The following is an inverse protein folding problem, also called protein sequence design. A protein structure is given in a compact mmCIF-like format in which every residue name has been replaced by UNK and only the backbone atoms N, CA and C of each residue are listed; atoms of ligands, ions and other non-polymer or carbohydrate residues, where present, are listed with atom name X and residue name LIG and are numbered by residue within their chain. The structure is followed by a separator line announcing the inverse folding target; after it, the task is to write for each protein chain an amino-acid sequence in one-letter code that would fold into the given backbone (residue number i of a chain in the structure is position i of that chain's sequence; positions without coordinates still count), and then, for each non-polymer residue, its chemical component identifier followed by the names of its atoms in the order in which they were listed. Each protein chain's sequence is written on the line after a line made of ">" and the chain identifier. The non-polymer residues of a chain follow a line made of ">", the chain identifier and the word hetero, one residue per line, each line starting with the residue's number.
data_IF_724083649035
#
_entry.id   IF_724083649035
#
_cell.length_a   1.000
_cell.length_b   1.000
_cell.length_c   1.000
_cell.angle_alpha   90.00
_cell.angle_beta   90.00
_cell.angle_gamma   90.00
#
_symmetry.space_group_name_H-M   'P 1'
#
loop_
_entity.id
_entity.type
_entity.pdbx_description
1 polymer ?
#
# COMPACT_ATOMS: atom_id res chain seq x y z
N UNK A 1 -11.45 19.32 46.55
CA UNK A 1 -11.54 20.25 45.80
C UNK A 1 -11.30 20.15 44.08
N UNK A 2 -12.47 19.29 43.54
CA UNK A 2 -11.80 18.90 42.14
C UNK A 2 -11.78 20.46 41.12
N UNK A 3 -10.48 20.68 40.40
CA UNK A 3 -10.53 21.65 39.74
C UNK A 3 -11.06 20.87 38.22
N UNK A 4 -12.33 21.60 37.34
CA UNK A 4 -12.53 21.52 36.63
C UNK A 4 -12.02 22.20 35.75
N UNK A 5 -10.73 21.39 34.29
CA UNK A 5 -10.84 22.61 33.42
C UNK A 5 -11.48 22.52 32.39
N UNK A 6 -11.66 23.33 32.63
CA UNK A 6 -12.38 23.51 30.37
C UNK A 6 -11.56 24.20 29.58
N UNK A 7 -11.84 23.34 28.28
CA UNK A 7 -10.84 23.55 27.23
C UNK A 7 -12.18 23.61 26.01
N UNK A 8 -12.12 24.81 25.60
CA UNK A 8 -13.33 25.00 24.31
C UNK A 8 -12.24 24.66 22.72
N UNK A 9 -12.89 23.32 21.89
CA UNK A 9 -12.83 23.05 20.74
C UNK A 9 -13.61 22.89 19.72
N UNK A 10 -13.43 24.45 19.38
CA UNK A 10 -14.29 24.27 18.09
C UNK A 10 -16.22 23.47 18.01
N UNK A 11 -17.01 24.30 19.25
CA UNK A 11 -18.35 24.24 19.08
C UNK A 11 -18.77 23.00 20.00
N UNK A 12 -17.63 22.59 20.05
CA UNK A 12 -18.52 20.88 21.70
C UNK A 12 -17.41 20.80 22.63
N UNK A 13 -18.61 21.17 23.38
CA UNK A 13 -17.82 20.85 25.32
C UNK A 13 -17.43 19.25 25.46
N UNK A 14 -16.36 18.85 26.18
CA UNK A 14 -15.91 17.97 26.56
C UNK A 14 -15.66 17.57 27.71
N UNK A 15 -16.39 17.05 28.74
CA UNK A 15 -15.92 16.73 30.26
C UNK A 15 -15.58 15.77 30.23
N UNK A 16 -14.02 16.44 31.18
CA UNK A 16 -12.92 14.45 31.55
C UNK A 16 -12.85 14.80 32.45
N UNK A 17 -12.83 13.80 33.51
CA UNK A 17 -12.26 13.70 34.71
C UNK A 17 -11.60 12.98 34.90
N UNK A 18 -9.98 13.69 35.00
CA UNK A 18 -8.86 13.08 35.44
C UNK A 18 -9.09 12.67 37.10
N UNK A 19 -9.73 11.02 37.40
CA UNK A 19 -8.92 10.90 38.60
C UNK A 19 -7.00 10.34 38.27
N UNK A 20 -6.53 10.97 39.47
CA UNK A 20 -5.10 10.47 39.78
C UNK A 20 -5.02 9.73 40.94
N UNK A 21 -4.75 8.41 41.02
CA UNK A 21 -4.80 7.15 41.72
C UNK A 21 -3.13 6.85 41.71
N UNK A 22 -2.39 7.04 43.21
CA UNK A 22 -0.77 6.69 43.58
C UNK A 22 -0.64 5.30 43.28
N UNK A 23 0.39 5.48 43.29
CA UNK A 23 0.99 3.96 42.87
C UNK A 23 1.21 3.34 44.75
N UNK A 24 0.31 2.49 44.23
CA UNK A 24 0.58 1.00 45.76
C UNK A 24 -0.66 0.11 45.21
N UNK A 25 -0.99 -0.70 44.47
CA UNK A 25 -1.47 -1.79 44.85
C UNK A 25 -1.33 -3.02 43.69
N UNK A 26 -0.72 -4.42 43.89
CA UNK A 26 -0.36 -5.43 42.54
C UNK A 26 -1.32 -6.03 43.06
N UNK A 27 -2.01 -7.29 42.09
CA UNK A 27 -2.67 -8.45 41.89
C UNK A 27 -3.88 -8.84 42.89
N UNK A 28 -5.07 -7.99 41.94
CA UNK A 28 -6.01 -9.10 42.07
C UNK A 28 -7.19 -8.77 40.65
N UNK A 29 -7.54 -9.56 39.83
CA UNK A 29 -9.02 -9.45 39.00
C UNK A 29 -10.23 -9.26 40.09
N UNK A 30 -10.98 -7.81 39.13
CA UNK A 30 -12.35 -7.54 40.28
C UNK A 30 -12.69 -7.27 39.00
N UNK A 31 -13.82 -7.15 38.53
CA UNK A 31 -15.16 -6.85 37.69
C UNK A 31 -15.61 -5.88 38.46
N UNK A 32 -15.16 -5.00 38.09
CA UNK A 32 -16.20 -3.17 38.28
C UNK A 32 -17.35 -3.38 37.84
N UNK A 33 -18.96 -3.55 38.52
CA UNK A 33 -19.96 -3.28 37.67
C UNK A 33 -20.63 -2.11 37.61
N UNK A 34 -20.55 -0.82 36.87
CA UNK A 34 -21.04 0.03 36.90
C UNK A 34 -22.79 0.39 36.48
N UNK A 35 -23.70 0.37 37.79
CA UNK A 35 -25.18 0.78 37.75
C UNK A 35 -25.47 2.37 37.14
N UNK A 36 -25.63 2.45 35.97
CA UNK A 36 -25.80 3.76 35.93
C UNK A 36 -27.51 3.96 35.59
N UNK A 37 -28.21 4.80 36.76
CA UNK A 37 -29.77 4.93 36.50
C UNK A 37 -30.12 6.17 35.53
N UNK A 38 -30.85 6.09 34.90
CA UNK A 38 -31.05 7.43 34.24
C UNK A 38 -32.74 7.54 34.32
N UNK A 39 -33.35 8.22 35.09
CA UNK A 39 -34.64 8.67 34.97
C UNK A 39 -35.22 9.52 34.01
N UNK A 40 -35.65 8.97 33.16
CA UNK A 40 -36.64 10.18 32.06
C UNK A 40 -37.87 9.45 31.77
N UNK A 41 -38.91 9.94 32.24
CA UNK A 41 -40.03 9.45 31.17
C UNK A 41 -40.52 7.73 30.97
N UNK A 42 -40.59 7.30 32.00
CA UNK A 42 -42.06 6.34 32.16
C UNK A 42 -41.82 5.30 30.88
N UNK A 43 -40.92 4.31 30.81
CA UNK A 43 -41.07 3.05 30.37
C UNK A 43 -39.46 2.43 30.66
N UNK A 44 -39.65 1.70 31.54
CA UNK A 44 -38.41 0.99 32.13
C UNK A 44 -38.11 -0.30 30.31
N UNK A 45 -37.07 0.05 30.05
CA UNK A 45 -36.34 -1.10 28.87
C UNK A 45 -34.55 -1.34 29.80
N UNK A 46 -34.41 -2.13 29.98
CA UNK A 46 -32.64 -2.49 30.50
C UNK A 46 -32.14 -3.14 28.92
N UNK A 47 -31.31 -2.32 29.06
CA UNK A 47 -30.54 -2.01 27.83
C UNK A 47 -28.47 -2.92 28.72
N UNK A 48 -28.51 -4.00 28.50
CA UNK A 48 -27.32 -4.86 28.61
C UNK A 48 -26.28 -4.51 27.51
N UNK A 49 -25.30 -3.10 27.85
CA UNK A 49 -24.37 -2.73 26.90
C UNK A 49 -23.71 -3.76 27.00
N UNK A 50 -22.68 -4.77 27.18
CA UNK A 50 -21.13 -5.30 27.30
C UNK A 50 -20.48 -4.23 26.43
N UNK A 51 -19.67 -3.49 27.36
CA UNK A 51 -18.92 -2.92 27.32
C UNK A 51 -16.98 -3.32 27.29
N UNK A 52 -16.90 -4.24 26.01
CA UNK A 52 -15.51 -5.30 25.86
C UNK A 52 -14.52 -3.88 25.90
N UNK A 53 -13.78 -3.66 28.25
CA UNK A 53 -12.85 -3.19 27.85
C UNK A 53 -11.45 -3.64 27.88
N UNK A 54 -11.52 -4.11 26.43
CA UNK A 54 -9.84 -4.82 26.66
C UNK A 54 -9.22 -3.60 26.77
N UNK A 55 -7.66 -3.46 28.13
CA UNK A 55 -7.20 -2.19 28.26
C UNK A 55 -5.96 -2.55 27.50
N UNK A 56 -5.95 -2.14 26.04
CA UNK A 56 -5.08 -1.72 25.61
C UNK A 56 -3.96 -1.03 26.64
N UNK A 57 -2.67 -1.85 26.90
CA UNK A 57 -1.68 -1.07 27.65
C UNK A 57 -0.90 -0.15 26.26
N UNK A 58 -1.54 1.35 26.73
CA UNK A 58 -1.23 2.31 25.97
C UNK A 58 0.56 3.11 26.16
N UNK A 59 1.28 1.74 26.53
CA UNK A 59 2.68 1.90 27.01
C UNK A 59 3.55 1.50 25.40
N UNK A 60 3.24 1.77 24.44
CA UNK A 60 3.77 1.56 23.34
C UNK A 60 2.91 2.27 21.92
N UNK A 61 3.61 3.74 21.32
CA UNK A 61 3.16 4.09 20.54
C UNK A 61 3.20 5.90 21.16
N UNK A 62 4.23 6.13 22.17
CA UNK A 62 4.51 7.76 22.04
C UNK A 62 5.95 8.01 21.69
N UNK A 63 6.45 7.70 20.62
CA UNK A 63 7.66 8.33 19.76
C UNK A 63 6.98 9.28 19.30
N UNK A 64 7.28 10.23 20.08
CA UNK A 64 7.11 11.60 19.51
C UNK A 64 8.36 12.30 18.07
N UNK A 65 8.00 12.40 17.18
CA UNK A 65 8.43 12.70 16.26
C UNK A 65 9.09 13.92 16.41
N UNK A 66 10.31 14.20 17.39
CA UNK A 66 10.86 15.49 17.51
C UNK A 66 11.29 15.87 16.08
N UNK A 67 10.47 17.17 14.96
CA UNK A 67 11.04 17.78 13.97
C UNK A 67 11.73 18.36 14.15
N UNK A 68 12.92 18.73 14.01
CA UNK A 68 13.89 19.32 14.02
C UNK A 68 13.65 20.82 13.92
N UNK A 69 13.99 22.00 14.74
CA UNK A 69 13.44 23.28 14.47
C UNK A 69 13.65 23.63 13.31
N UNK A 70 14.14 23.23 12.05
CA UNK A 70 14.23 23.30 10.51
C UNK A 70 12.54 23.40 10.36
N UNK A 71 12.38 22.03 10.65
CA UNK A 71 11.27 21.17 10.14
C UNK A 71 9.81 22.32 10.19
N UNK A 72 9.89 22.72 11.72
CA UNK A 72 8.89 23.61 12.43
C UNK A 72 8.74 24.76 11.50
N UNK A 73 9.69 25.36 11.14
CA UNK A 73 9.27 26.38 10.06
C UNK A 73 8.99 26.41 8.68
N UNK A 74 9.03 25.15 8.05
CA UNK A 74 8.12 24.74 6.96
C UNK A 74 6.80 24.14 7.08
N UNK A 75 6.36 23.50 8.33
CA UNK A 75 5.39 23.29 8.73
C UNK A 75 3.88 24.32 8.26
N UNK A 76 4.63 25.38 8.76
CA UNK A 76 3.56 26.90 8.86
C UNK A 76 2.97 27.45 7.64
N UNK A 77 3.10 26.83 6.20
CA UNK A 77 2.35 26.97 5.14
C UNK A 77 1.14 26.12 4.95
N UNK A 78 -0.04 26.06 6.04
CA UNK A 78 -0.92 25.50 6.35
C UNK A 78 -2.75 25.45 5.66
N UNK A 79 -2.08 26.54 4.66
CA UNK A 79 -3.79 27.34 4.30
C UNK A 79 -4.21 27.19 2.60
N UNK A 80 -2.96 27.06 1.57
CA UNK A 80 -2.91 27.01 0.40
C UNK A 80 -2.74 25.66 -0.27
N UNK A 81 -3.65 24.84 -0.97
CA UNK A 81 -3.79 23.93 -2.01
C UNK A 81 -2.19 23.47 -2.34
N UNK A 82 -1.79 22.50 -1.70
CA UNK A 82 -0.11 22.45 -3.03
C UNK A 82 -0.25 21.71 -3.66
N UNK A 83 -1.35 21.60 -4.57
CA UNK A 83 -1.65 21.03 -6.21
C UNK A 83 -3.31 21.50 -6.05
N UNK A 84 -3.39 22.57 -7.14
CA UNK A 84 -5.13 22.24 -7.49
C UNK A 84 -5.94 21.81 -8.62
N UNK A 85 -4.90 21.62 -9.17
CA UNK A 85 -4.97 20.26 -10.72
C UNK A 85 -5.67 18.95 -11.18
N UNK A 86 -5.46 18.73 -9.59
CA UNK A 86 -5.34 17.22 -9.30
C UNK A 86 -5.98 16.95 -7.95
N UNK A 87 -6.55 15.93 -7.91
CA UNK A 87 -7.58 15.20 -6.21
C UNK A 87 -5.64 14.65 -5.46
N UNK A 88 -5.63 15.48 -4.48
CA UNK A 88 -4.35 15.05 -3.52
C UNK A 88 -4.79 14.20 -2.34
N UNK A 89 -6.13 14.22 -2.00
CA UNK A 89 -6.45 13.35 -0.93
C UNK A 89 -8.51 12.97 -1.40
N UNK A 90 -8.36 11.37 -0.56
CA UNK A 90 -9.50 10.75 -1.23
C UNK A 90 -10.58 10.94 -0.32
N UNK A 91 -11.58 10.33 -0.60
CA UNK A 91 -13.14 10.74 0.41
C UNK A 91 -13.16 9.63 1.73
N UNK A 92 -11.75 8.78 1.93
CA UNK A 92 -11.50 8.49 3.14
C UNK A 92 -10.27 8.80 3.70
N UNK A 93 -9.77 10.28 3.48
CA UNK A 93 -8.65 10.59 3.78
C UNK A 93 -7.14 9.98 3.89
N UNK A 94 -7.03 9.22 2.72
CA UNK A 94 -5.71 8.92 2.33
C UNK A 94 -5.00 9.96 0.99
N UNK A 95 -3.72 9.91 1.49
CA UNK A 95 -2.93 10.82 0.47
C UNK A 95 -2.76 10.25 -0.80
N UNK A 96 -3.23 11.35 -2.33
CA UNK A 96 -2.83 10.43 -2.99
C UNK A 96 -1.58 11.47 -3.55
N UNK A 97 -0.47 10.45 -3.66
CA UNK A 97 1.03 11.29 -3.51
C UNK A 97 0.98 11.45 -5.22
N UNK A 98 1.74 13.06 -5.29
CA UNK A 98 2.14 13.53 -6.72
C UNK A 98 2.85 14.85 -6.42
N UNK A 99 4.09 14.78 -7.31
CA UNK A 99 5.07 15.59 -7.16
C UNK A 99 4.37 16.93 -6.90
N UNK A 100 5.10 17.38 -5.57
CA UNK A 100 4.66 18.93 -5.13
C UNK A 100 4.18 18.68 -3.32
N UNK A 101 3.28 17.76 -3.44
CA UNK A 101 2.59 17.26 -2.45
C UNK A 101 2.88 16.85 -1.09
N UNK A 102 4.73 16.70 -0.84
CA UNK A 102 5.49 16.27 -0.15
C UNK A 102 6.49 16.84 0.27
N UNK A 103 7.24 17.07 1.03
CA UNK A 103 8.59 17.55 0.88
C UNK A 103 9.46 16.46 1.16
N UNK A 104 10.61 15.88 0.32
CA UNK A 104 11.28 15.20 0.47
C UNK A 104 12.13 14.86 1.12
N UNK A 105 12.64 15.57 2.08
CA UNK A 105 13.67 16.05 3.40
C UNK A 105 13.05 15.84 4.74
N UNK A 106 11.70 16.32 4.91
CA UNK A 106 11.04 15.95 5.67
C UNK A 106 10.56 14.60 6.06
N UNK A 107 10.28 13.70 4.91
CA UNK A 107 10.03 12.86 4.72
C UNK A 107 11.30 11.63 5.25
N UNK A 108 12.06 12.33 4.55
CA UNK A 108 13.49 10.81 4.72
C UNK A 108 13.54 11.37 6.69
N UNK A 109 14.07 12.27 7.01
CA UNK A 109 14.13 12.46 8.37
C UNK A 109 13.21 11.92 9.08
N UNK A 110 12.07 11.80 8.41
CA UNK A 110 10.99 10.97 9.69
C UNK A 110 11.06 9.43 9.44
N UNK A 111 11.34 9.02 8.29
CA UNK A 111 11.70 7.44 8.01
C UNK A 111 12.99 6.71 8.06
N UNK A 112 14.14 7.71 7.88
CA UNK A 112 15.65 6.67 8.13
C UNK A 112 15.89 6.93 9.22
N UNK A 113 15.57 7.59 10.56
CA UNK A 113 15.57 7.00 11.90
C UNK A 113 15.03 5.92 12.34
N UNK A 114 14.00 5.19 11.62
CA UNK A 114 13.48 4.07 11.71
C UNK A 114 14.03 2.95 11.44
N UNK A 115 15.09 2.84 10.96
CA UNK A 115 16.10 1.37 10.58
C UNK A 115 14.64 0.37 9.59
N UNK A 116 13.76 0.92 8.66
CA UNK A 116 13.01 0.03 7.98
C UNK A 116 13.54 -0.68 7.06
N UNK A 117 13.26 -1.63 6.68
CA UNK A 117 13.56 -3.03 5.63
C UNK A 117 12.86 -2.71 4.75
N UNK A 118 12.86 -2.76 3.52
CA UNK A 118 11.62 -3.04 2.63
C UNK A 118 12.08 -4.05 1.32
N UNK A 119 11.09 -4.71 1.32
CA UNK A 119 11.22 -6.00 0.64
C UNK A 119 10.60 -5.75 -0.44
N UNK A 120 11.31 -5.69 -2.11
CA UNK A 120 10.38 -5.68 -3.36
C UNK A 120 10.45 -6.79 -3.97
N UNK A 121 9.35 -7.83 -4.56
CA UNK A 121 9.54 -8.45 -5.13
C UNK A 121 9.04 -8.38 -6.84
N UNK A 122 9.41 -9.19 -7.53
CA UNK A 122 9.80 -8.95 -9.16
C UNK A 122 10.20 -10.09 -9.79
N UNK A 123 9.25 -10.39 -11.06
CA UNK A 123 9.03 -11.54 -11.39
C UNK A 123 9.65 -11.77 -13.06
N UNK A 124 10.31 -12.36 -13.20
CA UNK A 124 11.35 -12.03 -14.65
C UNK A 124 11.44 -13.83 -14.70
N UNK A 125 10.23 -13.91 -15.58
CA UNK A 125 10.19 -15.68 -15.73
C UNK A 125 10.29 -15.53 -17.42
N UNK A 126 10.68 -16.34 -18.05
CA UNK A 126 11.32 -16.69 -19.48
C UNK A 126 11.84 -15.58 -20.01
N UNK A 127 11.63 -14.97 -21.28
CA UNK A 127 12.18 -13.48 -21.64
C UNK A 127 12.32 -12.79 -21.14
N UNK A 128 11.12 -12.75 -20.22
CA UNK A 128 11.02 -11.37 -19.16
C UNK A 128 12.37 -11.13 -17.98
N UNK A 129 13.43 -11.86 -18.50
CA UNK A 129 14.91 -11.87 -17.70
C UNK A 129 15.60 -10.26 -18.13
N UNK A 130 15.22 -10.19 -20.09
CA UNK A 130 16.15 -9.58 -19.90
C UNK A 130 15.78 -7.90 -19.37
N UNK A 131 14.62 -7.71 -18.81
CA UNK A 131 14.30 -6.53 -18.34
C UNK A 131 15.24 -6.10 -17.04
N UNK A 132 15.37 -7.09 -16.14
CA UNK A 132 16.24 -7.00 -14.91
C UNK A 132 17.10 -6.58 -14.81
N UNK A 133 18.14 -6.04 -15.80
CA UNK A 133 19.48 -5.49 -15.60
C UNK A 133 18.85 -4.10 -15.62
N UNK A 134 18.07 -3.48 -16.46
CA UNK A 134 17.30 -1.94 -16.39
C UNK A 134 17.04 -1.56 -15.03
N UNK A 135 15.81 -2.50 -14.99
CA UNK A 135 15.41 -2.53 -13.47
C UNK A 135 15.92 -2.40 -12.54
N UNK A 136 17.00 -3.25 -12.17
CA UNK A 136 17.41 -3.04 -11.29
C UNK A 136 18.33 -1.61 -11.23
N UNK A 137 19.39 -1.47 -12.42
CA UNK A 137 20.48 -0.55 -12.37
C UNK A 137 19.67 1.32 -12.44
N UNK A 138 18.25 0.97 -12.60
CA UNK A 138 17.67 2.48 -12.41
C UNK A 138 16.82 2.16 -11.12
N UNK A 139 16.33 0.62 -10.14
CA UNK A 139 16.29 1.05 -9.18
C UNK A 139 17.14 1.72 -8.02
N UNK A 140 18.14 1.12 -8.14
CA UNK A 140 19.35 1.68 -7.37
C UNK A 140 19.46 2.70 -7.18
N UNK A 141 19.44 4.10 -8.86
CA UNK A 141 19.33 5.24 -8.68
C UNK A 141 18.42 5.88 -7.80
N UNK A 142 17.15 5.06 -7.73
CA UNK A 142 15.97 5.90 -7.27
C UNK A 142 14.90 5.56 -6.44
N UNK A 143 14.89 3.95 -5.80
CA UNK A 143 14.24 3.14 -5.42
C UNK A 143 14.53 3.32 -4.04
N UNK A 144 13.89 4.10 -3.04
CA UNK A 144 14.40 3.64 -1.55
C UNK A 144 15.76 4.17 -1.04
N UNK A 145 16.34 5.01 -1.74
CA UNK A 145 17.68 5.38 -1.58
C UNK A 145 18.22 6.07 -0.26
N UNK A 146 18.80 5.26 0.35
CA UNK A 146 19.25 5.98 1.79
C UNK A 146 18.47 4.50 3.00
N UNK A 147 17.53 3.52 2.75
CA UNK A 147 16.96 2.76 3.34
C UNK A 147 17.38 1.73 3.07
N UNK A 148 17.23 0.56 3.93
CA UNK A 148 17.43 -0.91 3.57
C UNK A 148 16.58 -1.64 2.38
N UNK A 149 17.40 -2.31 2.02
CA UNK A 149 16.23 -2.74 0.41
C UNK A 149 16.48 -4.25 0.19
N UNK A 150 15.53 -5.55 0.35
CA UNK A 150 15.83 -6.61 -0.24
C UNK A 150 15.13 -6.70 -1.49
N UNK A 151 15.93 -6.85 -2.73
CA UNK A 151 15.33 -7.77 -3.47
C UNK A 151 15.21 -9.06 -3.53
N UNK A 152 13.67 -9.55 -4.14
CA UNK A 152 13.39 -10.84 -4.45
C UNK A 152 13.27 -11.24 -5.82
N UNK A 153 13.98 -11.98 -6.62
CA UNK A 153 13.79 -11.70 -7.69
C UNK A 153 13.19 -13.39 -7.75
N UNK A 154 11.75 -13.44 -8.36
CA UNK A 154 11.33 -14.55 -8.95
C UNK A 154 11.87 -14.73 -10.53
N UNK A 155 12.25 -15.89 -10.60
CA UNK A 155 12.60 -16.62 -12.02
C UNK A 155 12.67 -18.06 -12.11
N UNK A 156 12.73 -18.07 -13.44
CA UNK A 156 12.79 -19.28 -14.09
C UNK A 156 14.16 -20.34 -13.56
N UNK A 157 14.61 -19.30 -14.72
CA UNK A 157 16.16 -19.06 -15.42
C UNK A 157 17.35 -18.15 -14.20
N UNK A 158 17.15 -18.77 -12.85
CA UNK A 158 18.63 -18.50 -12.16
C UNK A 158 19.75 -17.90 -12.73
N UNK A 159 20.37 -18.36 -13.39
CA UNK A 159 21.70 -17.87 -14.46
C UNK A 159 21.50 -16.74 -15.14
N UNK A 160 20.39 -16.33 -15.62
CA UNK A 160 19.89 -15.12 -16.42
C UNK A 160 19.91 -13.44 -15.04
N UNK A 161 19.68 -14.52 -14.25
CA UNK A 161 19.98 -12.92 -13.20
C UNK A 161 20.95 -12.45 -13.02
N UNK A 162 21.53 -10.98 -13.69
CA UNK A 162 22.12 -10.30 -13.45
C UNK A 162 23.46 -10.30 -12.67
N UNK A 163 24.61 -11.15 -12.89
CA UNK A 163 25.32 -11.04 -11.40
C UNK A 163 26.41 -9.48 -11.20
N UNK A 164 26.22 -8.47 -12.26
CA UNK A 164 27.25 -7.53 -12.15
C UNK A 164 26.79 -6.07 -11.87
N UNK A 165 25.79 -6.32 -11.37
CA UNK A 165 24.64 -5.44 -10.58
C UNK A 165 25.15 -4.81 -9.31
N UNK A 166 26.09 -3.48 -9.67
CA UNK A 166 26.11 -3.30 -8.09
C UNK A 166 25.20 -2.23 -7.29
N UNK A 167 25.10 -3.00 -6.40
CA UNK A 167 23.80 -3.10 -4.67
C UNK A 167 24.69 -1.97 -3.73
N UNK A 168 24.02 -0.99 -3.69
CA UNK A 168 24.16 0.33 -2.26
C UNK A 168 24.64 -0.60 -1.20
N UNK A 169 24.78 0.20 -0.10
CA UNK A 169 25.11 -0.43 1.00
C UNK A 169 23.55 -0.64 1.77
N UNK A 170 23.32 -1.26 2.39
CA UNK A 170 22.17 -2.24 3.12
C UNK A 170 21.15 -2.92 2.16
N UNK A 171 21.59 -2.63 0.86
CA UNK A 171 20.53 -3.71 -0.59
C UNK A 171 21.22 -4.98 -0.39
N UNK A 172 20.11 -5.47 -0.68
CA UNK A 172 20.85 -7.10 -0.72
C UNK A 172 19.60 -7.89 -2.29
N UNK A 173 20.19 -9.06 -2.95
CA UNK A 173 19.54 -9.20 -3.98
C UNK A 173 19.57 -10.79 -3.41
N UNK A 174 18.19 -11.48 -3.45
CA UNK A 174 18.03 -12.88 -3.41
C UNK A 174 17.00 -13.50 -4.75
N UNK A 175 17.50 -14.44 -5.25
CA UNK A 175 16.55 -15.33 -6.22
C UNK A 175 16.08 -16.12 -5.72
N UNK A 176 14.40 -16.38 -5.92
CA UNK A 176 13.73 -17.41 -5.37
C UNK A 176 12.77 -17.97 -6.80
N UNK A 177 13.28 -19.52 -6.46
CA UNK A 177 13.32 -20.13 -7.92
C UNK A 177 11.64 -19.80 -8.02
N UNK A 178 11.10 -20.13 -9.46
CA UNK A 178 9.68 -20.45 -9.57
C UNK A 178 9.67 -21.30 -10.89
N UNK A 179 8.63 -22.50 -10.90
CA UNK A 179 8.73 -23.32 -12.16
C UNK A 179 8.11 -22.06 -13.20
N UNK A 180 8.33 -22.57 -14.46
CA UNK A 180 8.42 -22.26 -15.87
C UNK A 180 6.49 -22.63 -15.83
N UNK A 181 5.77 -21.50 -16.63
CA UNK A 181 4.53 -22.00 -16.85
C UNK A 181 4.45 -21.89 -18.25
N UNK A 182 3.24 -22.56 -18.70
CA UNK A 182 2.60 -23.05 -20.14
C UNK A 182 2.20 -21.36 -20.67
N UNK A 183 1.25 -20.98 -19.73
CA UNK A 183 0.89 -19.57 -20.13
C UNK A 183 1.51 -18.31 -19.43
N UNK A 184 1.19 -17.13 -20.15
CA UNK A 184 1.92 -16.17 -19.63
C UNK A 184 0.78 -15.50 -18.53
N UNK A 185 -0.58 -15.91 -18.62
CA UNK A 185 -1.34 -15.89 -17.77
C UNK A 185 -1.30 -16.32 -16.62
N UNK A 186 -0.87 -17.89 -16.39
CA UNK A 186 -0.27 -18.22 -15.32
C UNK A 186 0.76 -17.86 -14.25
N UNK A 187 1.61 -17.00 -14.86
CA UNK A 187 2.25 -15.76 -13.62
C UNK A 187 1.71 -15.42 -13.24
N UNK A 188 0.80 -14.10 -14.25
CA UNK A 188 -0.04 -12.87 -13.57
C UNK A 188 -0.82 -13.85 -12.47
N UNK A 189 -1.49 -14.84 -12.97
CA UNK A 189 -2.87 -15.85 -11.95
C UNK A 189 -2.14 -16.58 -10.57
N UNK A 190 -0.65 -17.04 -11.01
CA UNK A 190 0.15 -16.94 -9.36
C UNK A 190 1.14 -16.21 -8.70
N UNK A 191 0.86 -15.54 -9.40
CA UNK A 191 1.84 -14.15 -8.94
C UNK A 191 1.38 -13.49 -7.30
N UNK A 192 0.00 -13.67 -6.93
CA UNK A 192 -0.66 -13.55 -5.24
C UNK A 192 -0.28 -14.79 -4.81
N UNK A 193 0.10 -15.82 -5.54
CA UNK A 193 0.29 -17.28 -4.32
C UNK A 193 1.45 -17.21 -4.35
N UNK A 194 2.68 -16.28 -5.10
CA UNK A 194 3.86 -16.88 -4.98
C UNK A 194 4.67 -15.42 -4.25
N UNK A 195 3.82 -14.85 -4.08
CA UNK A 195 4.29 -13.11 -3.44
C UNK A 195 3.70 -13.76 -2.00
N UNK A 196 2.35 -14.09 -1.71
CA UNK A 196 2.27 -14.71 -0.40
C UNK A 196 3.12 -15.62 0.30
N UNK A 197 3.41 -16.86 -0.46
CA UNK A 197 4.37 -18.18 0.20
C UNK A 197 5.77 -17.59 0.33
N UNK A 198 6.15 -16.65 -0.70
CA UNK A 198 7.17 -15.27 -0.02
C UNK A 198 7.29 -14.82 0.76
N UNK A 199 6.29 -14.22 1.25
CA UNK A 199 6.47 -13.33 2.71
C UNK A 199 6.32 -14.47 3.85
N UNK A 200 5.16 -15.24 3.69
CA UNK A 200 5.78 -16.51 4.79
C UNK A 200 6.95 -17.25 5.31
N UNK A 201 7.74 -17.44 3.76
CA UNK A 201 8.74 -18.56 4.11
C UNK A 201 10.54 -17.76 3.85
N UNK A 202 9.89 -16.10 3.62
CA UNK A 202 11.65 -15.72 2.97
C UNK A 202 11.86 -14.45 3.31
N UNK A 203 10.47 -13.39 3.93
CA UNK A 203 10.38 -11.91 3.97
C UNK A 203 9.78 -11.54 5.42
N UNK A 204 8.96 -12.53 6.07
CA UNK A 204 8.18 -12.06 7.30
C UNK A 204 9.31 -11.55 8.68
N UNK A 205 10.85 -12.27 8.54
CA UNK A 205 11.58 -12.22 9.45
C UNK A 205 12.50 -10.65 9.47
N UNK A 206 12.26 -10.31 8.03
CA UNK A 206 13.43 -9.31 7.61
C UNK A 206 12.90 -7.75 6.95
N UNK A 207 11.92 -7.99 6.84
CA UNK A 207 11.10 -6.39 6.30
C UNK A 207 9.92 -6.18 7.13
N UNK A 208 9.87 -4.70 6.73
CA UNK A 208 8.55 -3.96 7.40
C UNK A 208 7.72 -3.72 6.25
N UNK A 209 8.01 -3.43 5.39
CA UNK A 209 6.92 -3.34 4.33
C UNK A 209 7.73 -3.86 2.76
N UNK A 210 6.99 -4.26 2.20
CA UNK A 210 6.69 -5.11 0.42
C UNK A 210 6.37 -3.87 -0.41
N UNK A 211 7.24 -3.95 -1.91
CA UNK A 211 6.27 -3.43 -2.78
C UNK A 211 6.05 -4.93 -3.79
N UNK A 212 5.27 -4.64 -4.31
CA UNK A 212 5.34 -5.77 -5.45
C UNK A 212 5.40 -5.07 -6.80
N UNK A 213 6.62 -5.53 -7.71
CA UNK A 213 6.61 -4.28 -8.93
C UNK A 213 6.58 -5.20 -9.97
N UNK A 214 6.54 -5.11 -10.95
CA UNK A 214 7.07 -5.88 -12.42
C UNK A 214 8.34 -5.41 -12.97
N UNK A 215 8.77 -6.46 -13.37
CA UNK A 215 10.09 -6.47 -14.44
C UNK A 215 10.37 -5.25 -15.21
N UNK A 216 9.15 -5.42 -16.30
CA UNK A 216 9.28 -4.75 -17.75
C UNK A 216 8.86 -3.00 -17.37
N UNK A 217 9.47 -2.52 -16.35
CA UNK A 217 9.37 -1.37 -16.03
C UNK A 217 10.43 -0.82 -15.53
N UNK A 218 10.80 1.03 -15.81
CA UNK A 218 12.14 1.57 -15.40
C UNK A 218 11.62 2.25 -14.19
N UNK A 219 12.78 2.94 -13.32
CA UNK A 219 13.01 3.97 -12.47
C UNK A 219 13.40 5.36 -13.62
N UNK A 220 13.06 6.30 -13.31
CA UNK A 220 13.30 7.77 -13.89
C UNK A 220 13.44 8.54 -13.20
N UNK A 221 12.69 8.70 -12.11
CA UNK A 221 13.19 9.74 -10.89
C UNK A 221 12.80 9.21 -9.42
N UNK A 222 12.94 9.37 -8.33
CA UNK A 222 12.44 9.23 -6.62
C UNK A 222 11.27 8.57 -6.64
N UNK A 223 11.84 7.06 -6.17
CA UNK A 223 10.75 6.67 -5.41
C UNK A 223 10.74 6.27 -4.09
N UNK A 224 10.32 7.49 -2.98
CA UNK A 224 11.30 6.97 -2.01
C UNK A 224 10.19 6.72 -0.82
N UNK A 225 10.57 7.12 0.70
CA UNK A 225 9.53 6.63 1.77
C UNK A 225 8.13 7.20 1.67
N UNK A 226 8.13 8.40 0.71
CA UNK A 226 7.03 9.29 -0.05
C UNK A 226 5.14 7.93 0.06
N UNK A 227 6.13 6.86 -0.55
CA UNK A 227 5.29 5.95 -1.43
C UNK A 227 4.92 4.86 -0.15
N UNK A 228 5.55 5.08 0.87
CA UNK A 228 5.12 3.92 1.93
C UNK A 228 3.53 4.02 2.93
N UNK A 229 3.33 3.28 3.30
CA UNK A 229 1.80 3.33 3.84
C UNK A 229 1.29 1.97 3.63
N UNK A 230 0.48 1.88 5.11
CA UNK A 230 0.26 -0.15 5.14
C UNK A 230 -0.57 -0.64 4.44
N UNK A 231 -1.34 0.05 3.93
CA UNK A 231 -1.61 -0.34 2.33
C UNK A 231 -1.37 0.60 0.82
N UNK A 232 -0.80 0.27 0.05
CA UNK A 232 -0.56 1.29 -1.38
C UNK A 232 -0.99 0.72 -2.54
N UNK A 233 -1.24 1.31 -2.75
CA UNK A 233 -1.99 1.37 -4.48
C UNK A 233 -1.86 2.49 -5.40
N UNK A 234 -1.71 1.92 -6.70
CA UNK A 234 -1.03 3.29 -7.65
C UNK A 234 -2.22 3.18 -8.63
N UNK A 235 -2.72 4.41 -9.12
CA UNK A 235 -3.53 4.98 -10.11
C UNK A 235 -3.32 4.25 -11.41
N UNK A 236 -3.89 3.92 -12.08
CA UNK A 236 -3.88 3.12 -13.46
C UNK A 236 -3.91 4.87 -14.24
N UNK A 237 -2.27 4.83 -15.32
CA UNK A 237 -2.46 6.28 -15.89
C UNK A 237 -2.94 5.99 -17.07
N UNK A 238 -3.75 5.22 -17.67
CA UNK A 238 -5.05 5.64 -18.57
C UNK A 238 -6.88 5.66 -18.39
N UNK A 239 -6.52 5.26 -16.79
CA UNK A 239 -8.20 5.53 -16.70
C UNK A 239 -8.28 6.64 -15.48
N UNK A 240 -7.24 7.09 -14.83
CA UNK A 240 -7.40 8.43 -13.74
C UNK A 240 -8.14 9.70 -14.32
N UNK A 241 -8.50 9.68 -14.80
CA UNK A 241 -9.19 10.46 -15.77
C UNK A 241 -10.76 10.32 -16.14
N UNK A 242 -10.63 8.71 -16.24
CA UNK A 242 -12.70 8.31 -16.89
C UNK A 242 -13.31 8.11 -15.33
N UNK A 243 -14.47 8.54 -15.68
CA UNK A 243 -15.74 7.74 -14.84
C UNK A 243 -15.54 6.68 -14.42
N UNK A 244 -16.17 6.47 -13.02
CA UNK A 244 -16.48 4.77 -12.87
C UNK A 244 -16.93 3.46 -13.94
N UNK A 245 -17.90 4.53 -14.67
CA UNK A 245 -18.39 3.25 -15.65
C UNK A 245 -17.35 3.13 -16.65
N UNK A 246 -16.41 3.63 -17.03
CA UNK A 246 -15.64 3.33 -18.14
C UNK A 246 -14.37 2.15 -17.76
N UNK A 247 -14.23 1.95 -16.53
CA UNK A 247 -13.12 1.28 -15.73
C UNK A 247 -13.61 0.02 -16.13
N UNK A 248 -12.14 -0.40 -16.56
CA UNK A 248 -12.38 -1.83 -17.17
C UNK A 248 -12.46 -3.22 -16.05
N UNK A 249 -13.21 -2.60 -14.63
CA UNK A 249 -13.41 -3.76 -13.62
C UNK A 249 -14.06 -4.86 -14.86
N UNK A 250 -14.21 -6.37 -13.71
CA UNK A 250 -14.90 -7.08 -14.38
C UNK A 250 -16.30 -7.44 -13.85
N UNK A 251 -16.95 -7.41 -14.81
CA UNK A 251 -18.54 -7.02 -15.04
C UNK A 251 -19.61 -8.79 -14.61
N UNK A 252 -18.61 -9.44 -15.10
CA UNK A 252 -19.67 -10.43 -14.97
C UNK A 252 -19.88 -11.24 -13.34
N UNK A 253 -21.19 -11.27 -13.16
CA UNK A 253 -21.40 -11.80 -11.56
C UNK A 253 -20.87 -13.39 -11.43
N UNK A 254 -20.37 -13.82 -12.18
CA UNK A 254 -20.20 -15.33 -11.86
C UNK A 254 -18.63 -15.50 -11.38
N UNK A 255 -17.74 -14.27 -11.66
CA UNK A 255 -16.32 -13.98 -11.09
C UNK A 255 -16.01 -13.18 -9.64
N UNK A 256 -15.97 -13.94 -8.36
CA UNK A 256 -15.20 -13.25 -7.55
C UNK A 256 -14.55 -11.81 -7.90
N UNK A 257 -14.34 -11.35 -8.66
CA UNK A 257 -13.71 -10.14 -9.35
C UNK A 257 -14.89 -8.88 -9.14
N UNK A 258 -16.47 -9.01 -9.33
CA UNK A 258 -17.37 -8.09 -9.96
C UNK A 258 -16.83 -7.47 -9.24
N UNK A 259 -17.15 -6.17 -9.96
CA UNK A 259 -17.48 -5.14 -9.41
C UNK A 259 -19.18 -4.39 -10.30
N UNK A 260 -19.91 -3.70 -9.42
CA UNK A 260 -21.17 -3.13 -9.98
C UNK A 260 -20.89 -1.79 -10.62
N UNK A 261 -21.46 -1.22 -11.66
CA UNK A 261 -21.31 -0.23 -12.78
C UNK A 261 -21.45 1.16 -11.74
N UNK A 262 -21.85 0.92 -10.95
CA UNK A 262 -22.18 2.35 -9.66
C UNK A 262 -20.99 2.19 -8.97
N UNK A 263 -20.47 1.33 -8.80
CA UNK A 263 -19.33 1.18 -7.80
C UNK A 263 -17.51 1.16 -8.27
N UNK A 264 -17.25 1.68 -7.61
CA UNK A 264 -15.66 2.00 -7.99
C UNK A 264 -14.74 3.06 -7.34
N UNK A 265 -13.98 3.73 -6.89
CA UNK A 265 -13.31 4.57 -6.25
C UNK A 265 -12.15 5.15 -7.33
N UNK A 266 -11.04 4.75 -7.88
CA UNK A 266 -10.22 3.98 -8.76
C UNK A 266 -10.08 3.11 -9.32
N UNK A 267 -9.58 3.39 -10.95
CA UNK A 267 -8.88 1.67 -11.34
C UNK A 267 -7.72 2.09 -11.16
N UNK A 268 -7.25 0.29 -10.28
CA UNK A 268 -5.53 0.53 -9.69
C UNK A 268 -5.13 -0.58 -10.82
N UNK A 269 -3.77 -0.13 -10.98
CA UNK A 269 -2.62 -0.86 -11.63
C UNK A 269 -2.09 -1.92 -10.60
N UNK A 270 -2.17 -3.00 -11.22
CA UNK A 270 -1.16 -4.53 -10.58
C UNK A 270 0.13 -4.33 -10.48
N UNK A 271 0.68 -3.47 -11.47
CA UNK A 271 2.10 -3.38 -11.60
C UNK A 271 3.03 -2.93 -10.52
N UNK A 272 2.55 -2.18 -9.49
CA UNK A 272 2.59 -1.34 -8.35
C UNK A 272 1.75 -1.64 -7.13
N UNK A 273 1.70 -2.16 -6.18
CA UNK A 273 1.20 -2.76 -5.06
C UNK A 273 2.14 -2.58 -4.28
N UNK A 274 1.82 -2.22 -2.24
CA UNK A 274 3.01 -2.47 -1.76
C UNK A 274 2.08 -2.10 -0.26
N UNK A 275 2.95 -2.35 0.78
CA UNK A 275 2.10 -1.73 2.02
C UNK A 275 3.51 -2.33 2.79
N UNK A 276 2.62 -2.15 4.29
CA UNK A 276 3.18 -2.71 5.41
C UNK A 276 3.01 -4.83 5.28
N UNK A 277 4.06 -5.28 5.30
CA UNK A 277 3.63 -6.78 5.59
C UNK A 277 2.59 -7.82 5.57
N UNK A 278 2.13 -7.28 6.54
CA UNK A 278 0.95 -8.03 7.14
C UNK A 278 -0.05 -7.59 6.37
N UNK A 279 -0.43 -6.53 5.81
CA UNK A 279 -1.29 -5.78 5.05
C UNK A 279 -1.58 -6.56 3.82
N UNK A 280 0.10 -6.75 2.97
CA UNK A 280 -0.24 -7.00 1.79
C UNK A 280 0.06 -8.34 1.62
N UNK A 281 0.33 -9.53 2.78
CA UNK A 281 0.30 -10.79 2.86
C UNK A 281 -1.39 -10.88 3.01
N UNK A 282 -2.58 -10.18 3.61
CA UNK A 282 -3.97 -10.54 3.60
C UNK A 282 -4.27 -10.54 2.18
N UNK A 283 -3.62 -9.13 1.75
CA UNK A 283 -4.27 -8.67 0.40
C UNK A 283 -3.89 -10.06 -0.62
N UNK A 284 -2.59 -10.72 -0.67
CA UNK A 284 -2.29 -11.68 -1.79
C UNK A 284 -2.96 -12.48 -1.33
N UNK A 285 -3.34 -13.09 -0.31
CA UNK A 285 -4.08 -14.57 0.34
C UNK A 285 -5.27 -14.66 -0.62
N UNK A 286 -6.29 -13.19 -0.16
CA UNK A 286 -7.80 -13.04 -0.45
C UNK A 286 -7.36 -12.84 -2.07
N UNK A 287 -6.62 -12.26 -2.88
CA UNK A 287 -6.40 -11.97 -4.19
C UNK A 287 -6.47 -13.87 -4.74
N UNK A 288 -5.50 -14.67 -4.10
CA UNK A 288 -5.10 -16.04 -4.77
C UNK A 288 -6.60 -16.53 -4.15
N UNK A 289 -7.14 -16.69 -3.17
CA UNK A 289 -8.40 -17.62 -2.75
C UNK A 289 -9.76 -17.31 -3.41
N UNK A 290 -9.41 -15.96 -4.27
CA UNK A 290 -11.03 -15.81 -4.92
C UNK A 290 -10.61 -16.18 -6.66
N UNK A 291 -9.13 -16.17 -6.84
CA UNK A 291 -8.26 -16.93 -8.38
C UNK A 291 -8.46 -18.05 -8.19
N UNK A 292 -8.33 -18.82 -7.33
CA UNK A 292 -8.99 -20.47 -7.20
C UNK A 292 -10.21 -21.02 -7.17
N UNK A 293 -11.26 -19.65 -6.91
CA UNK A 293 -12.64 -20.23 -7.33
C UNK A 293 -13.01 -19.78 -8.10
N UNK A 294 -12.28 -18.60 -8.89
CA UNK A 294 -13.42 -18.28 -10.03
C UNK A 294 -12.25 -19.58 -11.33
N UNK A 295 -11.15 -20.00 -10.86
CA UNK A 295 -10.25 -20.92 -11.80
C UNK A 295 -11.29 -22.50 -11.73
N UNK A 296 -11.96 -22.38 -10.04
CA UNK A 296 -12.40 -23.91 -10.08
C UNK A 296 -14.01 -23.84 -10.86
N UNK A 297 -14.15 -22.81 -10.94
CA UNK A 297 -15.59 -23.00 -12.07
C UNK A 297 -15.61 -22.43 -13.45
N UNK A 298 -14.33 -22.34 -13.96
CA UNK A 298 -13.62 -21.87 -15.25
C UNK A 298 -13.74 -20.68 -15.77
N UNK A 299 -13.69 -19.43 -14.70
CA UNK A 299 -13.50 -18.42 -15.31
C UNK A 299 -12.23 -17.85 -15.05
N UNK A 300 -12.38 -17.14 -15.84
CA UNK A 300 -10.83 -16.16 -15.58
C UNK A 300 -11.17 -14.80 -16.05
N UNK A 301 -11.38 -13.93 -14.74
CA UNK A 301 -11.67 -12.37 -14.62
C UNK A 301 -10.22 -11.26 -16.00
N UNK A 302 -10.95 -10.56 -16.24
CA UNK A 302 -11.11 -9.89 -17.50
C UNK A 302 -9.66 -9.71 -17.23
N UNK A 303 -8.94 -9.25 -16.58
CA UNK A 303 -7.45 -8.59 -16.26
C UNK A 303 -7.11 -9.21 -15.53
N UNK A 304 -6.87 -10.69 -15.21
CA UNK A 304 -6.47 -11.93 -14.27
C UNK A 304 -6.81 -11.04 -12.83
N UNK A 305 -5.35 -11.23 -12.50
CA UNK A 305 -5.14 -10.97 -11.14
C UNK A 305 -5.64 -8.70 -10.52
N UNK A 306 -5.58 -8.15 -11.97
CA UNK A 306 -5.67 -6.82 -11.30
C UNK A 306 -6.68 -6.39 -10.61
N UNK A 307 -8.25 -7.31 -11.70
CA UNK A 307 -9.56 -7.40 -11.34
C UNK A 307 -9.65 -7.70 -10.23
N UNK A 308 -9.06 -8.74 -9.51
CA UNK A 308 -9.53 -9.59 -8.25
C UNK A 308 -8.31 -8.16 -6.86
N UNK A 309 -7.24 -7.24 -7.44
CA UNK A 309 -6.41 -6.19 -6.84
C UNK A 309 -7.90 -5.17 -7.02
N UNK A 310 -8.35 -4.89 -7.72
CA UNK A 310 -9.68 -3.70 -8.19
C UNK A 310 -10.77 -3.97 -7.20
N UNK A 311 -10.61 -5.13 -7.06
CA UNK A 311 -11.94 -5.66 -6.04
C UNK A 311 -11.85 -5.68 -4.60
N UNK A 312 -10.48 -6.24 -4.27
CA UNK A 312 -9.68 -6.07 -3.31
C UNK A 312 -9.64 -4.47 -2.19
N UNK A 313 -9.36 -3.79 -3.05
CA UNK A 313 -9.18 -2.26 -2.79
C UNK A 313 -10.27 -1.88 -2.87
N UNK A 314 -11.10 -1.66 -3.28
CA UNK A 314 -12.80 -1.25 -3.00
C UNK A 314 -13.11 -1.79 -1.57
N UNK A 315 -12.93 -3.18 -1.23
CA UNK A 315 -13.19 -3.26 -0.30
C UNK A 315 -11.97 -2.95 1.16
N UNK A 316 -11.26 -2.48 0.72
CA UNK A 316 -10.38 -2.61 1.67
C UNK A 316 -9.40 -1.65 0.82
N UNK A 317 -9.73 -0.08 1.52
CA UNK A 317 -9.52 1.34 1.24
C UNK A 317 -8.06 1.38 1.41
N UNK A 318 -7.18 1.80 0.92
CA UNK A 318 -5.69 1.72 0.62
C UNK A 318 -5.66 3.37 1.45
N UNK A 319 -4.17 2.95 2.15
CA UNK A 319 -4.07 4.25 3.02
C UNK A 319 -3.02 5.10 2.68
N UNK A 320 -2.48 4.85 1.09
CA UNK A 320 -1.88 5.80 0.41
C UNK A 320 -2.04 5.34 -1.21
N UNK A 321 -2.44 6.06 -1.95
CA UNK A 321 -2.45 5.96 -3.39
C UNK A 321 -1.45 6.61 -4.19
N UNK A 322 -0.83 6.30 -5.14
CA UNK A 322 0.55 6.72 -5.77
C UNK A 322 -0.30 7.63 -6.92
N UNK A 323 0.07 8.14 -7.33
CA UNK A 323 -0.60 9.41 -8.67
C UNK A 323 0.18 8.07 -9.79
N UNK A 324 -0.87 8.25 -11.28
CA UNK A 324 0.02 7.89 -12.56
C UNK A 324 1.86 8.39 -12.68
N UNK A 325 2.33 9.34 -11.88
CA UNK A 325 4.01 9.31 -11.94
C UNK A 325 4.60 8.17 -11.64
N UNK A 326 3.92 7.39 -10.62
CA UNK A 326 4.36 6.28 -10.14
C UNK A 326 4.39 4.90 -10.84
N UNK A 327 3.61 4.93 -12.03
CA UNK A 327 3.13 3.91 -12.95
C UNK A 327 2.67 4.71 -14.12
N UNK A 328 3.64 5.26 -14.84
CA UNK A 328 3.24 5.92 -16.46
C UNK A 328 3.44 4.30 -17.05
N UNK A 329 2.69 4.88 -18.48
CA UNK A 329 3.19 4.36 -19.48
C UNK A 329 3.87 4.82 -20.85
N UNK A 330 4.56 4.78 -21.40
CA UNK A 330 5.90 5.22 -22.18
C UNK A 330 4.91 5.58 -23.58
N UNK A 331 3.86 4.77 -23.82
CA UNK A 331 2.86 4.36 -25.02
C UNK A 331 2.24 5.86 -24.88
N UNK A 332 1.84 6.31 -23.94
CA UNK A 332 0.80 7.35 -23.54
C UNK A 332 1.64 8.54 -24.25
N UNK A 333 2.74 8.81 -24.26
CA UNK A 333 3.45 10.07 -24.62
C UNK A 333 3.37 11.07 -22.89
N UNK A 334 3.99 12.17 -23.02
CA UNK A 334 4.26 13.26 -22.66
C UNK A 334 3.36 14.42 -22.30
N UNK A 335 1.79 14.58 -22.69
CA UNK A 335 1.26 15.80 -23.06
C UNK A 335 0.37 15.93 -21.87
N UNK A 336 0.48 15.43 -20.57
CA UNK A 336 -0.73 15.10 -19.47
C UNK A 336 0.01 16.34 -18.50
N UNK A 337 -0.42 17.60 -18.47
CA UNK A 337 0.12 18.87 -18.21
C UNK A 337 0.08 18.28 -16.01
N UNK A 338 -0.76 17.45 -15.74
CA UNK A 338 -1.13 17.43 -14.31
C UNK A 338 0.66 16.40 -13.98
N UNK A 339 0.66 15.31 -14.86
CA UNK A 339 1.95 14.78 -14.63
C UNK A 339 3.28 15.48 -14.75
N UNK A 340 3.83 16.30 -13.44
CA UNK A 340 5.07 17.02 -14.04
C UNK A 340 6.37 16.11 -13.65
N UNK A 341 6.15 14.63 -13.13
CA UNK A 341 7.42 13.85 -12.51
C UNK A 341 6.89 12.44 -13.30
N UNK A 342 7.62 11.89 -14.28
CA UNK A 342 7.58 10.24 -14.82
C UNK A 342 8.78 9.66 -13.39
N UNK A 343 8.06 8.90 -12.82
CA UNK A 343 9.34 8.40 -11.99
C UNK A 343 9.54 6.48 -12.29
N UNK A 344 8.34 5.87 -12.49
CA UNK A 344 8.85 4.80 -12.69
C UNK A 344 7.26 4.17 -14.14
N UNK A 345 7.97 3.83 -15.29
CA UNK A 345 6.98 3.74 -16.44
C UNK A 345 7.53 2.61 -17.11
N UNK A 346 6.57 2.01 -17.98
CA UNK A 346 6.25 0.35 -18.44
C UNK A 346 7.39 1.18 -20.02
N UNK A 347 8.02 -0.27 -19.85
CA UNK A 347 9.06 -0.26 -21.34
C UNK A 347 8.48 -0.63 -22.30
N UNK A 348 8.48 -0.08 -23.76
CA UNK A 348 8.10 0.01 -24.81
C UNK A 348 8.88 -1.59 -25.30
N UNK A 349 7.70 -2.33 -25.41
CA UNK A 349 8.38 -4.00 -25.93
C UNK A 349 7.07 -4.17 -26.83
N UNK A 350 7.39 -5.24 -28.21
CA UNK A 350 6.97 -5.95 -28.35
C UNK A 350 6.24 -7.32 -27.60
N UNK A 351 5.12 -6.90 -27.30
CA UNK A 351 4.40 -8.43 -26.77
C UNK A 351 4.60 -9.72 -26.86
N UNK A 352 3.96 -9.65 -28.86
CA UNK A 352 5.00 -11.08 -29.07
C UNK A 352 6.21 -11.71 -29.20
N UNK A 353 6.99 -10.56 -29.23
CA UNK A 353 8.53 -11.54 -28.50
C UNK A 353 8.71 -11.68 -26.86
N UNK A 354 8.03 -11.30 -26.41
CA UNK A 354 8.20 -11.95 -25.10
C UNK A 354 7.25 -12.24 -24.27
N UNK A 355 5.83 -12.76 -24.80
CA UNK A 355 5.05 -13.92 -24.33
C UNK A 355 5.19 -14.79 -25.65
N UNK A 356 5.39 -15.82 -24.72
CA UNK A 356 5.82 -17.26 -25.54
C UNK A 356 4.30 -17.91 -26.53
N UNK A 357 2.89 -17.26 -25.69
CA UNK A 357 1.94 -17.66 -26.19
C UNK A 357 0.90 -16.52 -26.33
N UNK A 358 -0.37 -16.38 -27.63
CA UNK A 358 -1.46 -15.05 -26.95
C UNK A 358 -2.34 -15.21 -26.19
#
# INVERSE_FOLDING_TARGET
>A
MTSVQMVMVRRFLVFGNCCCTTASERMRGREHFQFSLVLAGGMTICWLVFSYCASVSLTQVNRQVVLNHRLQRKQAKLMEPVRTDVLTVTPWLAPIVWEGTFDPQVIDEAFMSQNLTIATTVFAVGRYTRFLRDFLESAEKHFMVGLDVHYYVFTDLPGDVPNNVTLGVGRLLSIVRVPKFDRWQEISLRRMELIQTAIKDHIHRGANYIFCLDVDMRFHGRVGPEALGRLVAAIHPWFYMYPRSQFPYERRTVSTAYIPMDQGDFYYQANIFGGALEDVHRLTKTCREHLEVDKSVGVEAVWQEESHLNWYLLRNKPTKLLSPEYVWDDAKGQDAKEIKLVRFSSVIKNKAEVRENL
#
